data_IF_538880626940
#
_entry.id   IF_538880626940
#
_cell.length_a   1.000
_cell.length_b   1.000
_cell.length_c   1.000
_cell.angle_alpha   90.00
_cell.angle_beta   90.00
_cell.angle_gamma   90.00
#
_symmetry.space_group_name_H-M   'P 1'
#
loop_
_entity.id
_entity.type
_entity.pdbx_description
1 polymer ?
#
# COMPACT_ATOMS: atom_id res chain seq x y z
N UNK A 1 6.68 39.49 -59.35
CA UNK A 1 5.47 38.55 -59.24
C UNK A 1 6.15 36.78 -58.59
N UNK A 2 6.97 36.54 -59.92
CA UNK A 2 7.30 35.05 -59.37
C UNK A 2 7.87 34.72 -58.29
N UNK A 3 8.51 35.64 -57.37
CA UNK A 3 9.03 35.22 -55.55
C UNK A 3 7.68 35.49 -55.28
N UNK A 4 6.73 36.07 -55.23
CA UNK A 4 5.76 35.68 -54.06
C UNK A 4 4.92 34.57 -54.52
N UNK A 5 4.71 34.07 -55.22
CA UNK A 5 4.15 32.79 -55.74
C UNK A 5 5.50 31.51 -55.41
N UNK A 6 6.37 31.44 -55.27
CA UNK A 6 7.15 30.89 -54.96
C UNK A 6 6.86 30.75 -53.21
N UNK A 7 7.07 32.05 -52.74
CA UNK A 7 6.63 31.52 -50.87
C UNK A 7 5.34 30.77 -50.75
N UNK A 8 4.59 31.64 -51.64
CA UNK A 8 2.95 30.98 -51.88
C UNK A 8 3.25 29.44 -51.84
N UNK A 9 3.77 28.52 -52.48
CA UNK A 9 3.96 27.01 -52.72
C UNK A 9 4.85 26.64 -52.02
N UNK A 10 5.67 27.37 -51.29
CA UNK A 10 6.35 26.13 -50.36
C UNK A 10 5.40 26.32 -48.94
N UNK A 11 4.86 27.89 -48.27
CA UNK A 11 3.78 27.72 -47.57
C UNK A 11 2.82 26.16 -47.33
N UNK A 12 2.25 26.85 -48.50
CA UNK A 12 1.41 25.25 -48.61
C UNK A 12 1.84 23.73 -48.97
N UNK A 13 3.05 23.89 -49.19
CA UNK A 13 3.46 22.77 -48.80
C UNK A 13 4.20 22.43 -47.71
N UNK A 14 4.41 22.92 -46.87
CA UNK A 14 4.75 23.10 -45.20
C UNK A 14 3.14 22.90 -44.26
N UNK A 15 2.29 23.65 -45.05
CA UNK A 15 1.20 23.65 -44.27
C UNK A 15 0.41 22.11 -44.74
N UNK A 16 0.47 21.42 -45.76
CA UNK A 16 0.07 20.20 -46.49
C UNK A 16 1.15 19.24 -45.41
N UNK A 17 2.49 19.40 -45.40
CA UNK A 17 3.09 18.06 -44.82
C UNK A 17 2.84 18.47 -43.36
N UNK A 18 2.86 19.81 -42.52
CA UNK A 18 2.11 19.75 -41.29
C UNK A 18 0.89 19.14 -40.73
N UNK A 19 -0.13 18.83 -41.95
CA UNK A 19 -1.83 18.41 -41.70
C UNK A 19 -1.47 16.91 -42.33
N UNK A 20 -0.46 16.73 -42.63
CA UNK A 20 -0.35 14.79 -42.86
C UNK A 20 0.39 14.87 -41.61
N UNK A 21 1.33 15.19 -41.06
CA UNK A 21 1.71 15.06 -39.77
C UNK A 21 1.26 15.40 -38.57
N UNK A 22 -0.03 15.47 -38.97
CA UNK A 22 -0.92 15.74 -37.39
C UNK A 22 -2.19 14.90 -37.91
N UNK A 23 -2.60 14.67 -39.15
CA UNK A 23 -3.67 13.24 -39.16
C UNK A 23 -3.11 12.10 -39.15
N UNK A 24 -1.62 11.62 -39.39
CA UNK A 24 -0.82 10.35 -38.57
C UNK A 24 -0.50 10.33 -37.27
N UNK A 25 -0.72 11.89 -36.65
CA UNK A 25 -1.00 11.98 -34.77
C UNK A 25 -1.90 11.93 -34.77
N UNK A 26 -3.31 11.85 -35.07
CA UNK A 26 -4.97 11.27 -35.23
C UNK A 26 -5.42 10.15 -35.35
N UNK A 27 -4.36 9.45 -35.06
CA UNK A 27 -4.60 7.60 -34.76
C UNK A 27 -5.42 7.84 -33.93
N UNK A 28 -6.97 7.83 -34.00
CA UNK A 28 -7.90 7.64 -33.48
C UNK A 28 -7.57 6.77 -31.66
N UNK A 29 -7.59 7.04 -30.84
CA UNK A 29 -6.93 6.86 -29.71
C UNK A 29 -8.38 5.58 -28.75
N UNK A 30 -9.51 5.53 -29.86
CA UNK A 30 -10.47 4.03 -29.76
C UNK A 30 -9.53 3.09 -30.46
N UNK A 31 -8.84 3.16 -31.87
CA UNK A 31 -8.55 2.59 -32.88
C UNK A 31 -6.81 1.76 -32.07
N UNK A 32 -5.77 2.29 -31.43
CA UNK A 32 -4.75 2.20 -30.69
C UNK A 32 -5.32 1.20 -29.29
N UNK A 33 -6.25 1.70 -28.56
CA UNK A 33 -6.84 1.24 -27.79
C UNK A 33 -7.87 -0.28 -28.26
N UNK A 34 -8.12 -0.32 -29.30
CA UNK A 34 -8.44 -1.70 -29.96
C UNK A 34 -7.68 -2.46 -30.50
N UNK A 35 -6.27 -2.16 -30.68
CA UNK A 35 -5.47 -2.54 -31.57
C UNK A 35 -4.64 -3.14 -30.08
N UNK A 36 -4.63 -2.27 -28.94
CA UNK A 36 -3.75 -3.35 -27.85
C UNK A 36 -4.47 -3.93 -27.14
N UNK A 37 -6.37 -3.67 -27.51
CA UNK A 37 -6.65 -4.83 -26.71
C UNK A 37 -7.03 -6.05 -27.93
N UNK A 38 -6.85 -6.18 -28.68
CA UNK A 38 -6.41 -7.01 -30.04
C UNK A 38 -4.81 -8.03 -29.73
N UNK A 39 -4.20 -6.57 -29.00
CA UNK A 39 -2.63 -7.76 -28.71
C UNK A 39 -2.64 -7.96 -27.41
N UNK A 40 -3.96 -8.07 -26.12
CA UNK A 40 -4.26 -8.90 -25.37
C UNK A 40 -3.48 -10.36 -25.56
N UNK A 41 -2.37 -11.05 -25.13
CA UNK A 41 -2.11 -12.53 -25.01
C UNK A 41 -3.31 -12.95 -24.55
N UNK A 42 -3.66 -14.27 -24.72
CA UNK A 42 -4.67 -15.04 -23.81
C UNK A 42 -3.80 -14.84 -22.29
N UNK A 43 -5.13 -15.03 -21.21
CA UNK A 43 -4.45 -14.90 -20.07
C UNK A 43 -3.51 -16.24 -19.65
N UNK A 44 -3.58 -17.20 -20.06
CA UNK A 44 -2.69 -18.43 -19.76
C UNK A 44 -0.93 -18.29 -20.63
N UNK A 45 -0.89 -17.49 -21.48
CA UNK A 45 0.42 -16.92 -21.58
C UNK A 45 0.89 -16.26 -20.98
N UNK A 46 -0.08 -14.77 -20.64
CA UNK A 46 0.23 -14.01 -19.64
C UNK A 46 1.34 -14.36 -17.76
N UNK A 47 0.83 -15.97 -17.80
CA UNK A 47 0.99 -16.35 -16.83
C UNK A 47 2.19 -17.48 -17.16
N UNK A 48 4.07 -17.14 -17.02
CA UNK A 48 4.94 -17.51 -17.15
C UNK A 48 5.33 -18.58 -15.97
N UNK A 49 5.95 -19.49 -15.92
CA UNK A 49 6.46 -20.50 -14.77
C UNK A 49 7.57 -19.54 -14.10
N UNK A 50 8.36 -18.57 -15.01
CA UNK A 50 9.67 -17.55 -14.07
C UNK A 50 8.70 -16.30 -13.66
N UNK A 51 8.11 -16.10 -13.68
CA UNK A 51 6.89 -15.10 -13.36
C UNK A 51 6.64 -15.29 -12.21
N UNK A 52 6.05 -16.61 -12.05
CA UNK A 52 5.50 -17.62 -10.83
C UNK A 52 6.39 -17.11 -9.65
N UNK A 53 7.58 -17.98 -10.15
CA UNK A 53 8.84 -18.03 -9.47
C UNK A 53 9.27 -16.55 -9.07
N UNK A 54 9.37 -16.01 -9.57
CA UNK A 54 10.39 -14.57 -9.23
C UNK A 54 8.98 -13.97 -8.14
N UNK A 55 7.48 -14.10 -8.60
CA UNK A 55 6.56 -13.66 -7.13
C UNK A 55 6.51 -14.07 -6.14
N UNK A 56 6.44 -15.77 -6.09
CA UNK A 56 6.95 -16.36 -4.93
C UNK A 56 8.24 -16.10 -3.73
N UNK A 57 9.10 -16.00 -4.61
CA UNK A 57 10.59 -15.02 -4.07
C UNK A 57 9.94 -13.74 -3.36
N UNK A 58 9.70 -12.50 -4.35
CA UNK A 58 9.16 -11.38 -3.97
C UNK A 58 8.40 -11.34 -2.88
N UNK A 59 6.99 -12.35 -3.18
CA UNK A 59 5.97 -12.25 -2.11
C UNK A 59 6.83 -12.86 -0.56
N UNK A 60 7.60 -14.04 -0.59
CA UNK A 60 8.31 -14.71 0.72
C UNK A 60 9.21 -13.13 1.40
N UNK A 61 10.01 -12.40 1.01
CA UNK A 61 10.66 -11.29 1.48
C UNK A 61 9.62 -10.58 1.86
N UNK A 62 8.75 -10.28 1.30
CA UNK A 62 8.09 -8.93 1.45
C UNK A 62 6.88 -9.36 2.70
N UNK A 63 6.51 -10.40 2.71
CA UNK A 63 5.68 -11.30 3.68
C UNK A 63 6.57 -10.93 5.49
N UNK A 64 8.27 -11.75 5.29
CA UNK A 64 8.95 -11.06 6.34
C UNK A 64 8.84 -9.82 6.53
N UNK A 65 9.22 -8.68 5.99
CA UNK A 65 8.80 -7.49 5.89
C UNK A 65 7.89 -6.73 6.84
N UNK A 66 6.59 -7.41 6.65
CA UNK A 66 4.94 -7.23 6.51
C UNK A 66 4.94 -7.55 7.73
N UNK A 67 5.40 -8.69 8.26
CA UNK A 67 5.04 -9.28 9.62
C UNK A 67 5.92 -8.52 10.47
N UNK A 68 7.37 -8.40 10.42
CA UNK A 68 7.71 -7.36 11.35
C UNK A 68 6.97 -6.04 11.36
N UNK A 69 6.88 -5.18 10.62
CA UNK A 69 5.98 -4.05 10.70
C UNK A 69 4.69 -4.50 11.50
N UNK A 70 3.83 -5.59 10.81
CA UNK A 70 2.74 -5.48 11.47
C UNK A 70 2.98 -5.77 13.06
N UNK A 71 3.83 -6.49 13.53
CA UNK A 71 3.88 -6.73 14.71
C UNK A 71 4.72 -5.48 15.81
N UNK A 72 5.50 -4.65 15.29
CA UNK A 72 6.02 -3.96 15.66
C UNK A 72 5.23 -2.47 15.94
N UNK A 73 4.64 -1.89 14.58
CA UNK A 73 3.98 -0.82 14.50
C UNK A 73 1.71 -0.88 14.66
N UNK A 74 1.68 -2.52 13.86
CA UNK A 74 0.76 -2.12 13.55
C UNK A 74 0.20 -1.63 12.46
N UNK A 75 0.91 -0.97 11.82
CA UNK A 75 0.62 -0.46 10.70
C UNK A 75 1.16 -0.56 9.22
N UNK A 76 0.92 -1.22 8.64
CA UNK A 76 1.19 -1.54 7.17
C UNK A 76 0.56 -1.00 5.94
N UNK A 77 1.89 -0.09 5.31
CA UNK A 77 1.53 0.75 4.32
C UNK A 77 1.55 -0.26 2.81
N UNK A 78 0.48 0.36 1.95
CA UNK A 78 1.22 0.26 0.41
C UNK A 78 2.01 -0.42 -0.06
N UNK A 79 2.85 -1.59 -0.22
CA UNK A 79 3.95 -2.03 -0.70
C UNK A 79 3.84 -2.36 -2.28
N UNK A 80 2.61 -1.98 -3.02
CA UNK A 80 2.45 -2.48 -4.19
C UNK A 80 3.82 -1.58 -5.55
N UNK A 81 3.85 -0.53 -5.18
CA UNK A 81 5.06 0.25 -5.73
C UNK A 81 6.13 -0.83 -5.78
N UNK A 82 6.42 -0.67 -4.50
CA UNK A 82 7.91 -1.81 -4.42
C UNK A 82 7.98 -2.89 -4.96
N UNK A 83 6.90 -3.49 -5.27
CA UNK A 83 6.42 -5.02 -5.47
C UNK A 83 7.18 -5.06 -7.22
N UNK A 84 6.26 -4.24 -7.68
CA UNK A 84 6.02 -3.22 -9.29
C UNK A 84 7.57 -3.31 -9.47
N UNK A 85 8.58 -2.34 -9.16
CA UNK A 85 9.78 -2.15 -9.34
C UNK A 85 10.64 -3.27 -9.33
N UNK A 86 10.69 -4.26 -7.99
CA UNK A 86 11.40 -5.25 -7.28
C UNK A 86 11.17 -6.67 -9.06
N UNK A 87 10.09 -6.56 -8.99
CA UNK A 87 9.64 -7.80 -10.21
C UNK A 87 10.00 -7.31 -11.66
N UNK A 88 10.17 -6.27 -11.89
CA UNK A 88 10.93 -5.36 -12.86
C UNK A 88 11.92 -5.85 -13.00
N UNK A 89 12.75 -5.81 -12.34
CA UNK A 89 14.59 -5.98 -11.99
C UNK A 89 14.50 -7.47 -12.32
N UNK A 90 13.95 -8.13 -10.83
CA UNK A 90 14.27 -9.54 -11.50
C UNK A 90 13.72 -10.11 -12.45
N UNK A 91 13.14 -9.91 -13.11
CA UNK A 91 12.46 -10.08 -14.30
C UNK A 91 13.42 -10.28 -15.81
N UNK A 92 13.96 -8.66 -15.59
CA UNK A 92 14.82 -7.90 -16.56
C UNK A 92 16.28 -8.51 -16.27
N UNK A 93 16.77 -9.29 -15.09
CA UNK A 93 17.84 -9.61 -14.25
C UNK A 93 17.85 -10.99 -14.93
N UNK A 94 16.88 -11.36 -14.85
CA UNK A 94 16.84 -13.05 -15.18
C UNK A 94 16.37 -13.68 -16.70
N UNK A 95 15.47 -12.60 -17.28
CA UNK A 95 15.84 -12.59 -19.12
C UNK A 95 17.41 -12.48 -19.56
N UNK A 96 18.04 -11.61 -18.93
CA UNK A 96 19.08 -10.98 -19.68
C UNK A 96 20.24 -12.66 -19.37
N UNK A 97 20.44 -12.56 -18.07
CA UNK A 97 20.94 -13.89 -17.62
C UNK A 97 20.77 -15.20 -18.65
N UNK A 98 19.49 -15.15 -18.93
CA UNK A 98 19.34 -16.53 -19.83
C UNK A 98 19.61 -16.21 -21.34
N UNK A 99 19.96 -15.11 -21.28
CA UNK A 99 20.24 -14.57 -22.97
C UNK A 99 21.80 -14.82 -23.17
N UNK A 100 22.21 -14.37 -22.20
CA UNK A 100 24.13 -14.48 -21.70
C UNK A 100 24.23 -16.33 -21.62
N UNK A 101 23.32 -16.95 -21.23
CA UNK A 101 23.60 -18.03 -20.84
C UNK A 101 22.83 -19.04 -22.49
N UNK A 102 23.10 -18.48 -23.20
CA UNK A 102 22.31 -18.91 -24.60
C UNK A 102 20.98 -19.32 -25.37
N UNK A 103 20.07 -19.03 -24.15
CA UNK A 103 18.25 -19.26 -24.25
C UNK A 103 18.01 -18.19 -25.21
N UNK A 104 16.83 -18.12 -26.00
CA UNK A 104 16.05 -17.24 -26.32
C UNK A 104 14.82 -16.70 -25.04
N UNK A 105 14.83 -16.31 -24.48
CA UNK A 105 13.78 -15.98 -23.39
C UNK A 105 12.46 -15.12 -24.34
N UNK A 106 11.43 -15.62 -23.96
CA UNK A 106 10.20 -14.96 -25.00
C UNK A 106 10.29 -13.19 -23.95
N UNK A 107 10.22 -12.69 -24.83
CA UNK A 107 10.37 -10.90 -24.36
C UNK A 107 9.42 -10.78 -23.45
N UNK A 108 9.75 -9.92 -22.27
CA UNK A 108 9.39 -9.43 -20.85
C UNK A 108 8.32 -8.37 -21.09
N UNK A 109 7.28 -8.73 -20.82
CA UNK A 109 5.93 -8.12 -21.18
C UNK A 109 5.46 -7.07 -19.82
N UNK A 110 5.01 -6.18 -20.37
CA UNK A 110 3.91 -4.83 -19.09
C UNK A 110 2.94 -6.13 -18.30
N UNK A 111 2.54 -6.80 -19.44
CA UNK A 111 1.45 -7.70 -18.59
C UNK A 111 2.43 -8.65 -17.26
N UNK A 112 2.87 -9.17 -17.85
CA UNK A 112 3.83 -10.35 -17.27
C UNK A 112 4.25 -9.66 -15.76
N UNK A 113 4.98 -8.35 -15.87
CA UNK A 113 5.32 -7.84 -14.96
C UNK A 113 3.78 -7.30 -13.87
N UNK A 114 2.79 -6.82 -14.49
CA UNK A 114 1.30 -6.90 -13.33
C UNK A 114 0.96 -8.12 -12.73
N UNK A 115 1.01 -9.36 -13.73
CA UNK A 115 0.83 -10.61 -12.88
C UNK A 115 1.38 -11.21 -12.01
N UNK A 116 2.75 -10.80 -11.80
CA UNK A 116 4.22 -11.17 -11.21
C UNK A 116 3.77 -9.84 -9.85
N UNK A 117 3.75 -8.63 -10.03
CA UNK A 117 2.89 -8.06 -8.79
C UNK A 117 1.69 -8.39 -8.34
N UNK A 118 1.05 -8.46 -8.31
CA UNK A 118 -0.42 -8.84 -8.41
C UNK A 118 -0.09 -10.42 -7.53
N UNK A 119 0.84 -11.39 -8.06
CA UNK A 119 0.82 -12.52 -6.88
C UNK A 119 1.88 -12.06 -5.99
N UNK A 120 2.86 -11.21 -5.94
CA UNK A 120 3.38 -11.02 -5.17
C UNK A 120 2.92 -10.21 -3.95
N UNK A 121 2.01 -9.38 -4.19
CA UNK A 121 1.05 -8.40 -3.44
C UNK A 121 -0.08 -8.82 -2.80
N UNK A 122 -0.79 -10.22 -3.04
CA UNK A 122 -1.23 -11.20 -2.72
C UNK A 122 -0.74 -12.31 -1.95
N UNK A 123 0.69 -12.23 -1.86
CA UNK A 123 1.49 -13.21 -1.24
C UNK A 123 1.42 -12.15 -0.12
N UNK A 124 2.00 -11.09 0.11
CA UNK A 124 2.39 -10.19 1.30
C UNK A 124 1.15 -9.67 2.20
N UNK A 125 0.16 -9.33 1.34
CA UNK A 125 -0.89 -9.35 2.42
C UNK A 125 -2.09 -9.91 3.44
N UNK A 126 -1.57 -11.48 3.06
CA UNK A 126 -2.02 -12.15 3.57
C UNK A 126 -1.77 -12.24 4.86
N UNK A 127 -0.26 -12.03 5.17
CA UNK A 127 0.54 -11.82 5.99
C UNK A 127 -0.17 -10.49 7.07
N UNK A 128 -0.69 -9.71 6.73
CA UNK A 128 -1.28 -8.42 7.39
C UNK A 128 -3.34 -8.87 7.38
N UNK A 129 -3.67 -9.09 6.58
CA UNK A 129 -5.08 -9.48 6.72
C UNK A 129 -5.54 -10.59 6.68
N UNK A 130 -4.79 -11.47 6.55
CA UNK A 130 -5.25 -12.58 7.17
C UNK A 130 -4.96 -12.95 9.08
N UNK A 131 -4.59 -11.82 9.70
CA UNK A 131 -4.85 -11.58 10.84
C UNK A 131 -3.56 -12.23 11.84
N UNK A 132 -2.55 -12.28 10.98
CA UNK A 132 -1.27 -13.37 11.62
C UNK A 132 -0.50 -11.98 13.08
N UNK A 133 -0.66 -10.90 12.35
CA UNK A 133 0.15 -9.67 13.77
C UNK A 133 -1.15 -9.32 14.47
N UNK A 134 -2.20 -9.97 14.08
CA UNK A 134 -3.46 -9.45 15.29
C UNK A 134 -4.17 -10.63 15.50
N UNK A 135 -5.11 -10.32 15.08
CA UNK A 135 -6.73 -11.60 15.43
C UNK A 135 -6.03 -13.11 15.55
N UNK A 136 -4.90 -13.54 14.21
CA UNK A 136 -4.85 -15.00 14.20
C UNK A 136 -3.82 -15.02 15.56
N UNK A 137 -2.80 -14.23 15.80
CA UNK A 137 -2.16 -14.33 17.62
C UNK A 137 -2.94 -13.96 18.69
N UNK A 138 -3.99 -13.03 18.51
CA UNK A 138 -4.89 -13.12 19.74
C UNK A 138 -5.61 -14.22 20.25
N UNK A 139 -5.77 -15.22 19.11
CA UNK A 139 -6.57 -16.67 19.60
C UNK A 139 -5.53 -17.36 20.23
N UNK A 140 -4.83 -17.21 20.40
CA UNK A 140 -3.51 -18.23 20.93
C UNK A 140 -3.42 -18.15 22.26
N UNK A 141 -3.54 -19.23 23.59
CA UNK A 141 -3.79 -19.66 24.40
C UNK A 141 -2.63 -18.66 25.35
N UNK A 142 -1.62 -18.89 25.19
CA UNK A 142 -0.32 -17.41 25.73
C UNK A 142 -1.13 -16.15 25.82
N UNK A 143 -1.57 -15.87 24.76
CA UNK A 143 -1.84 -14.26 24.60
C UNK A 143 -3.09 -13.88 25.59
N UNK A 144 -3.91 -15.35 25.43
CA UNK A 144 -5.22 -14.97 26.49
C UNK A 144 -4.95 -15.02 27.94
N UNK A 145 -3.75 -15.81 28.39
CA UNK A 145 -3.04 -15.90 29.57
C UNK A 145 -2.58 -14.67 30.69
N UNK A 146 -2.00 -13.70 28.96
CA UNK A 146 -1.12 -12.72 28.80
C UNK A 146 -2.55 -11.17 29.28
N UNK A 147 -3.51 -11.92 28.70
CA UNK A 147 -4.42 -10.68 29.14
C UNK A 147 -5.41 -10.66 30.00
N UNK A 148 -5.11 -11.40 31.33
CA UNK A 148 -5.19 -11.44 32.50
C UNK A 148 -6.44 -12.03 32.80
N UNK A 149 -7.49 -11.48 33.93
CA UNK A 149 -9.22 -11.96 34.08
C UNK A 149 -9.67 -10.54 33.65
N UNK A 150 -9.77 -10.28 32.54
CA UNK A 150 -10.13 -8.82 32.45
C UNK A 150 -12.32 -9.21 32.31
N UNK A 151 -13.23 -8.82 32.43
CA UNK A 151 -14.52 -9.64 31.91
C UNK A 151 -14.75 -9.51 30.54
N UNK A 152 -13.86 -9.17 30.03
CA UNK A 152 -13.88 -9.36 28.24
C UNK A 152 -13.37 -10.72 27.97
N UNK A 153 -12.59 -10.99 28.83
CA UNK A 153 -11.66 -12.28 28.59
C UNK A 153 -12.43 -13.77 29.29
N UNK A 154 -13.12 -14.48 29.17
CA UNK A 154 -14.14 -15.31 29.49
C UNK A 154 -13.31 -16.66 29.25
N UNK A 155 -13.49 -17.71 30.52
CA UNK A 155 -12.64 -18.90 30.58
C UNK A 155 -12.93 -19.68 29.46
N UNK A 156 -12.43 -20.21 28.19
CA UNK A 156 -12.76 -20.74 27.34
C UNK A 156 -13.05 -19.68 25.84
N UNK A 157 -12.17 -18.35 25.81
CA UNK A 157 -12.23 -17.44 24.76
C UNK A 157 -11.09 -17.54 23.46
N UNK A 158 -10.16 -19.12 24.32
CA UNK A 158 -8.75 -19.33 23.71
C UNK A 158 -9.23 -20.52 22.78
N UNK A 159 -8.68 -20.19 21.14
CA UNK A 159 -8.60 -21.57 20.25
C UNK A 159 -7.55 -21.81 19.73
N UNK A 160 -6.80 -22.93 20.10
CA UNK A 160 -5.38 -22.93 19.45
C UNK A 160 -5.38 -22.97 18.06
N UNK A 161 -4.78 -22.43 17.10
CA UNK A 161 -5.38 -22.45 15.64
C UNK A 161 -4.27 -23.27 15.02
N UNK A 162 -4.45 -24.85 14.92
CA UNK A 162 -3.97 -25.71 14.68
C UNK A 162 -4.12 -25.77 12.66
N UNK A 163 -3.03 -25.57 12.38
CA UNK A 163 -2.20 -25.46 11.25
C UNK A 163 -3.39 -25.63 9.95
N UNK A 164 -4.26 -26.69 10.03
CA UNK A 164 -5.54 -27.09 9.17
C UNK A 164 -6.72 -25.93 9.41
N UNK A 165 -7.18 -25.86 10.56
CA UNK A 165 -7.72 -24.49 10.83
C UNK A 165 -7.43 -23.44 10.38
N UNK A 166 -6.08 -22.78 10.15
CA UNK A 166 -5.89 -21.53 9.85
C UNK A 166 -5.63 -21.94 8.47
N UNK A 167 -5.12 -22.90 7.64
CA UNK A 167 -5.63 -23.00 6.22
C UNK A 167 -6.85 -23.00 6.00
N UNK A 168 -7.13 -23.67 6.49
CA UNK A 168 -9.06 -23.18 6.20
C UNK A 168 -9.72 -22.08 6.15
N UNK A 169 -9.08 -21.10 7.49
CA UNK A 169 -9.44 -19.92 7.73
C UNK A 169 -9.23 -18.92 6.75
N UNK A 170 -7.36 -19.00 6.61
CA UNK A 170 -6.77 -18.36 5.49
C UNK A 170 -7.47 -18.47 4.20
N UNK A 171 -7.70 -19.93 3.07
CA UNK A 171 -8.25 -19.90 2.61
C UNK A 171 -10.44 -19.35 2.50
N UNK A 172 -10.47 -19.12 3.33
CA UNK A 172 -12.50 -18.99 2.99
C UNK A 172 -12.06 -17.29 3.46
N UNK A 173 -11.31 -16.42 3.92
CA UNK A 173 -10.79 -15.37 3.77
C UNK A 173 -10.30 -14.42 2.51
N UNK A 174 -9.45 -15.37 1.71
CA UNK A 174 -8.59 -15.00 0.57
C UNK A 174 -9.69 -15.20 -0.44
N UNK A 175 -10.99 -16.42 -0.60
CA UNK A 175 -11.62 -16.80 -1.62
C UNK A 175 -12.62 -15.75 -1.63
N UNK A 176 -13.23 -15.42 -0.48
CA UNK A 176 -14.46 -14.79 0.14
C UNK A 176 -14.48 -13.10 -0.86
N UNK A 177 -13.40 -12.94 -0.22
CA UNK A 177 -12.69 -11.41 -0.39
C UNK A 177 -12.64 -11.28 -1.98
N UNK A 178 -11.80 -11.98 -2.66
CA UNK A 178 -11.44 -12.18 -4.20
C UNK A 178 -12.58 -12.44 -4.59
N UNK A 179 -13.61 -13.46 -4.42
CA UNK A 179 -14.87 -13.16 -5.41
C UNK A 179 -16.37 -12.63 -5.15
N UNK A 180 -16.06 -11.74 -4.28
CA UNK A 180 -17.04 -10.58 -4.00
C UNK A 180 -16.39 -9.58 -4.62
N UNK A 181 -15.26 -9.19 -4.83
CA UNK A 181 -14.75 -8.02 -5.32
C UNK A 181 -14.51 -8.28 -7.20
N UNK A 182 -14.83 -9.41 -7.93
CA UNK A 182 -15.05 -9.80 -8.78
C UNK A 182 -15.98 -8.49 -10.00
N UNK A 183 -17.49 -8.80 -9.57
CA UNK A 183 -18.46 -7.92 -9.84
C UNK A 183 -18.58 -6.46 -9.44
N UNK A 184 -18.10 -5.84 -8.14
CA UNK A 184 -17.56 -4.87 -7.84
C UNK A 184 -16.68 -3.82 -8.59
N UNK A 185 -15.50 -4.86 -8.99
CA UNK A 185 -14.81 -4.40 -10.26
C UNK A 185 -15.10 -4.50 -11.78
N UNK A 186 -16.04 -4.95 -12.15
CA UNK A 186 -16.54 -4.84 -13.48
C UNK A 186 -17.47 -3.36 -13.26
N UNK A 187 -18.54 -3.74 -12.29
CA UNK A 187 -19.34 -2.27 -11.82
C UNK A 187 -18.61 -1.05 -12.07
N UNK A 188 -17.79 -1.11 -11.06
CA UNK A 188 -17.30 0.27 -10.67
C UNK A 188 -15.99 0.12 -11.49
N UNK A 189 -14.86 -0.17 -12.24
CA UNK A 189 -13.97 0.20 -12.79
C UNK A 189 -14.05 0.02 -14.38
N UNK A 190 -14.84 -1.19 -15.06
CA UNK A 190 -15.17 -1.48 -16.23
C UNK A 190 -16.64 -0.41 -16.72
N UNK A 191 -17.18 -0.35 -16.13
CA UNK A 191 -19.17 0.18 -16.39
C UNK A 191 -18.65 1.55 -16.07
N UNK A 192 -18.45 1.89 -15.02
CA UNK A 192 -18.59 3.23 -14.49
C UNK A 192 -16.95 4.26 -14.40
N UNK A 193 -15.77 3.28 -15.25
CA UNK A 193 -14.40 4.24 -15.50
C UNK A 193 -14.37 4.81 -14.24
N UNK A 194 -14.75 4.41 -13.21
CA UNK A 194 -13.77 4.55 -12.03
C UNK A 194 -12.24 4.59 -12.14
N UNK A 195 -12.05 6.12 -11.77
CA UNK A 195 -10.27 5.70 -11.46
C UNK A 195 -9.79 5.23 -10.15
N UNK A 196 -9.25 4.10 -10.63
CA UNK A 196 -8.89 3.45 -9.61
C UNK A 196 -6.94 3.95 -8.82
N UNK A 197 -7.31 4.90 -8.00
CA UNK A 197 -6.50 5.95 -7.96
C UNK A 197 -4.85 4.77 -8.03
N UNK A 198 -4.81 3.85 -7.23
CA UNK A 198 -3.60 3.19 -6.52
C UNK A 198 -3.09 2.06 -7.45
N UNK A 199 -4.25 1.32 -8.08
CA UNK A 199 -3.89 0.57 -9.51
C UNK A 199 -3.49 1.27 -10.49
N UNK A 200 -4.32 2.77 -10.95
CA UNK A 200 -3.87 3.59 -12.10
C UNK A 200 -1.98 3.72 -12.14
N UNK A 201 -1.62 4.44 -10.46
CA UNK A 201 -0.86 4.82 -10.65
C UNK A 201 0.50 3.75 -10.61
N UNK A 202 0.34 2.38 -10.39
CA UNK A 202 1.08 1.29 -10.43
C UNK A 202 1.09 1.11 -12.08
N UNK A 203 -0.05 0.99 -12.90
CA UNK A 203 -0.21 0.50 -13.93
C UNK A 203 0.65 1.83 -15.26
N UNK A 204 0.69 2.78 -14.22
CA UNK A 204 1.17 4.10 -15.44
C UNK A 204 2.97 3.75 -15.22
N UNK A 205 3.27 3.07 -13.67
CA UNK A 205 4.90 2.66 -13.45
C UNK A 205 4.78 2.19 -13.71
N UNK A 206 4.41 0.69 -13.93
CA UNK A 206 4.93 -0.36 -14.82
C UNK A 206 4.98 -0.07 -16.33
N UNK A 207 4.20 0.88 -17.64
CA UNK A 207 4.45 1.24 -18.36
C UNK A 207 5.46 2.26 -18.40
N UNK A 208 5.36 3.23 -17.33
CA UNK A 208 6.91 3.59 -17.73
C UNK A 208 8.29 3.42 -17.68
N UNK A 209 8.30 2.18 -16.80
CA UNK A 209 9.68 0.75 -16.49
C UNK A 209 10.06 0.19 -17.87
N UNK A 210 9.17 0.03 -18.68
CA UNK A 210 8.93 -0.64 -20.11
C UNK A 210 9.61 0.47 -21.25
N UNK A 211 9.24 1.79 -21.12
CA UNK A 211 10.12 2.61 -22.13
C UNK A 211 11.40 3.13 -21.79
N UNK A 212 12.35 3.49 -23.30
CA UNK A 212 13.69 3.52 -22.69
C UNK A 212 14.50 4.26 -22.41
N UNK A 213 13.70 5.59 -21.71
CA UNK A 213 13.63 5.82 -20.65
C UNK A 213 13.81 5.68 -19.60
N UNK A 214 12.51 4.92 -19.30
CA UNK A 214 12.32 3.80 -17.96
C UNK A 214 13.54 3.18 -17.05
N UNK A 215 14.16 2.69 -18.52
CA UNK A 215 15.48 1.40 -18.45
C UNK A 215 16.72 2.20 -17.73
N UNK A 216 16.84 3.43 -18.35
CA UNK A 216 18.24 3.97 -17.52
C UNK A 216 17.27 4.43 -15.74
N UNK A 217 16.49 4.90 -15.69
CA UNK A 217 15.71 5.06 -14.31
C UNK A 217 15.86 4.14 -13.49
N UNK A 218 15.30 3.30 -13.93
CA UNK A 218 14.85 1.84 -13.69
C UNK A 218 16.24 1.15 -12.84
N UNK A 219 17.70 1.60 -13.60
CA UNK A 219 18.98 1.31 -13.16
C UNK A 219 19.26 2.18 -12.14
N UNK A 220 19.11 3.18 -12.42
CA UNK A 220 19.58 4.13 -11.25
C UNK A 220 18.56 4.25 -9.96
N UNK A 221 17.84 3.83 -10.11
CA UNK A 221 16.97 3.12 -8.48
C UNK A 221 17.40 1.70 -8.47
N UNK A 222 17.61 0.76 -9.30
CA UNK A 222 18.11 -0.21 -8.43
C UNK A 222 19.88 0.12 -7.64
N UNK A 223 20.38 1.25 -8.46
CA UNK A 223 22.04 1.34 -7.69
C UNK A 223 21.56 2.24 -6.44
N UNK A 224 20.71 3.08 -6.69
CA UNK A 224 20.31 3.92 -5.36
C UNK A 224 19.66 2.76 -3.96
N UNK A 225 18.71 1.95 -4.97
CA UNK A 225 18.50 0.85 -3.57
C UNK A 225 19.61 -0.70 -3.09
N UNK A 226 20.33 -0.68 -4.61
CA UNK A 226 22.17 -1.74 -3.58
C UNK A 226 22.91 -0.43 -2.54
N UNK A 227 22.65 0.76 -2.56
CA UNK A 227 23.84 1.83 -1.94
C UNK A 227 23.09 1.74 -0.28
N UNK A 228 21.77 1.84 -0.44
CA UNK A 228 20.98 2.63 1.05
C UNK A 228 20.61 0.81 1.06
N UNK A 229 20.06 0.14 0.84
CA UNK A 229 20.44 -1.48 1.20
C UNK A 229 21.99 -2.02 2.13
N UNK A 230 23.06 -1.48 1.24
CA UNK A 230 24.65 -1.59 1.85
C UNK A 230 25.07 -0.55 3.03
N UNK A 231 24.47 0.57 2.94
CA UNK A 231 24.26 0.89 3.87
C UNK A 231 23.40 0.89 5.32
N UNK A 232 22.39 0.17 5.34
CA UNK A 232 21.35 -0.26 5.91
C UNK A 232 22.07 -1.65 6.68
N UNK A 233 22.44 -2.26 5.82
CA UNK A 233 23.06 -3.55 6.56
C UNK A 233 24.30 -3.56 7.27
N UNK A 234 25.04 -2.15 6.81
CA UNK A 234 26.67 -1.77 7.79
C UNK A 234 25.82 -1.49 8.75
N UNK A 235 25.06 -0.60 8.85
CA UNK A 235 24.52 0.34 10.57
C UNK A 235 23.42 -0.89 11.22
N UNK A 236 22.91 -1.75 10.53
CA UNK A 236 22.02 -2.83 11.19
C UNK A 236 23.01 -3.82 12.24
N UNK A 237 24.47 -4.06 11.30
CA UNK A 237 25.88 -5.27 11.72
C UNK A 237 26.52 -3.99 13.00
N UNK A 238 26.98 -2.90 12.69
CA UNK A 238 26.80 -1.78 13.68
C UNK A 238 25.85 -1.99 14.94
N UNK A 239 24.57 -1.76 14.85
CA UNK A 239 23.79 -1.76 16.22
C UNK A 239 23.55 -3.14 16.56
N UNK A 240 23.93 -4.28 16.28
CA UNK A 240 24.29 -5.45 16.57
C UNK A 240 25.16 -5.96 17.46
N UNK A 241 26.61 -4.64 17.04
CA UNK A 241 27.87 -4.82 17.87
C UNK A 241 27.42 -4.47 19.49
N UNK A 242 26.56 -3.32 19.49
CA UNK A 242 26.51 -2.35 20.62
C UNK A 242 25.30 -2.89 21.59
N UNK A 243 24.76 -4.57 20.77
CA UNK A 243 23.03 -4.90 21.65
C UNK A 243 23.99 -5.70 22.48
N UNK A 244 24.44 -5.71 23.85
CA UNK A 244 24.85 -6.04 24.55
C UNK A 244 23.65 -6.60 25.82
N UNK A 245 22.44 -6.44 25.47
CA UNK A 245 21.25 -6.94 26.42
C UNK A 245 19.87 -6.85 25.81
N UNK A 246 18.91 -7.11 26.88
CA UNK A 246 17.56 -6.87 26.45
C UNK A 246 17.36 -5.61 26.97
N UNK A 247 16.73 -5.03 26.22
CA UNK A 247 16.49 -3.08 26.14
C UNK A 247 17.95 -2.68 26.25
N UNK A 248 19.25 -2.63 25.70
CA UNK A 248 20.38 -2.19 25.46
C UNK A 248 21.05 -1.54 24.14
N UNK A 249 21.01 -0.84 24.00
CA UNK A 249 22.20 -0.26 22.55
C UNK A 249 21.84 0.56 21.85
N UNK A 250 22.08 1.30 20.32
CA UNK A 250 20.90 1.80 20.09
C UNK A 250 19.55 1.74 19.56
N UNK A 251 19.21 1.17 19.90
CA UNK A 251 17.72 0.67 20.01
C UNK A 251 16.81 1.41 20.62
N UNK A 252 17.57 1.68 22.14
CA UNK A 252 16.64 2.50 22.79
C UNK A 252 17.75 3.69 23.50
N UNK A 253 18.07 4.33 22.81
CA UNK A 253 19.00 5.30 22.78
C UNK A 253 18.33 6.18 23.60
N UNK A 254 18.75 7.04 24.88
CA UNK A 254 18.11 7.85 25.64
C UNK A 254 18.21 9.49 25.30
N UNK A 255 18.13 9.89 23.75
CA UNK A 255 18.33 11.19 23.23
C UNK A 255 17.71 12.50 23.87
N UNK A 256 16.43 12.12 24.42
CA UNK A 256 15.82 13.02 24.86
C UNK A 256 16.27 12.98 26.75
N UNK A 257 17.05 12.27 27.30
CA UNK A 257 17.50 11.94 28.60
C UNK A 257 16.48 10.75 29.25
N UNK A 258 16.86 10.38 30.48
CA UNK A 258 16.59 9.49 30.96
C UNK A 258 14.98 9.43 31.77
N UNK A 259 14.45 10.41 32.05
CA UNK A 259 13.16 11.13 32.41
C UNK A 259 11.77 10.84 30.78
N UNK A 260 12.10 11.08 29.92
CA UNK A 260 11.96 11.10 28.78
C UNK A 260 11.70 9.54 28.32
N UNK A 261 13.32 8.58 28.39
CA UNK A 261 13.53 7.28 28.05
C UNK A 261 11.99 6.50 29.13
N UNK A 262 12.21 7.02 30.29
CA UNK A 262 11.45 5.83 30.93
C UNK A 262 9.41 6.09 31.18
N UNK A 263 9.62 6.85 30.07
CA UNK A 263 8.12 7.40 28.87
C UNK A 263 7.89 6.84 27.88
N UNK A 264 8.91 5.89 27.56
CA UNK A 264 8.89 5.52 26.36
C UNK A 264 9.29 6.60 24.99
N UNK A 265 9.55 7.64 25.57
CA UNK A 265 10.35 8.67 24.55
C UNK A 265 11.54 8.98 24.04
N UNK A 266 11.87 7.86 23.09
CA UNK A 266 13.58 8.12 22.52
C UNK A 266 13.34 7.96 21.03
N UNK A 267 14.74 7.74 20.11
CA UNK A 267 14.68 7.75 19.05
C UNK A 267 15.35 6.31 18.92
N UNK A 268 14.44 4.95 18.40
CA UNK A 268 15.23 4.23 17.63
C UNK A 268 16.12 4.35 16.58
N UNK A 269 17.20 4.12 16.69
CA UNK A 269 17.73 4.49 15.44
C UNK A 269 17.69 3.49 14.27
N UNK A 270 17.04 2.54 14.20
CA UNK A 270 16.84 1.82 13.42
C UNK A 270 16.12 2.08 12.14
N UNK A 271 17.14 1.47 10.82
CA UNK A 271 16.72 2.36 9.45
C UNK A 271 15.60 1.64 8.94
N UNK A 272 15.19 0.91 9.39
CA UNK A 272 14.23 0.09 9.02
C UNK A 272 12.97 1.35 8.95
N UNK A 273 13.06 2.11 9.92
CA UNK A 273 11.69 3.28 9.60
C UNK A 273 12.11 4.40 8.56
N UNK A 274 13.49 4.71 8.37
CA UNK A 274 13.79 5.31 7.46
C UNK A 274 13.50 4.85 5.73
N UNK A 275 13.59 3.47 5.63
CA UNK A 275 13.45 2.83 4.52
C UNK A 275 11.40 2.99 4.59
N UNK A 276 10.61 3.00 5.34
CA UNK A 276 9.37 2.94 5.77
C UNK A 276 9.03 4.76 5.27
N UNK A 277 9.61 5.45 5.94
CA UNK A 277 9.38 6.97 5.77
C UNK A 277 9.92 7.10 4.16
N UNK A 278 10.79 6.69 3.64
CA UNK A 278 10.75 7.14 2.22
C UNK A 278 9.56 6.77 1.06
N UNK A 279 8.86 5.29 1.57
CA UNK A 279 7.66 5.25 0.81
C UNK A 279 6.43 6.07 1.41
N UNK A 280 6.00 5.93 2.26
CA UNK A 280 5.10 7.08 2.39
C UNK A 280 5.24 8.66 2.66
N UNK A 281 3.94 9.02 2.38
CA UNK A 281 4.34 10.62 1.88
C UNK A 281 4.88 11.12 2.97
N UNK A 282 5.66 12.47 2.71
CA UNK A 282 5.72 13.36 3.60
C UNK A 282 4.53 13.84 4.80
N UNK A 283 3.38 13.85 4.04
CA UNK A 283 2.08 14.38 5.12
C UNK A 283 1.95 13.41 6.34
N UNK A 284 2.07 11.98 5.57
CA UNK A 284 2.11 10.97 6.54
C UNK A 284 3.07 10.95 7.84
N UNK A 285 4.40 11.04 7.39
CA UNK A 285 5.65 11.33 8.32
C UNK A 285 5.48 12.26 9.37
N UNK A 286 4.62 13.48 8.44
CA UNK A 286 4.52 14.53 9.75
C UNK A 286 3.60 14.61 10.56
N UNK A 287 2.51 13.90 10.22
CA UNK A 287 1.24 13.39 10.91
C UNK A 287 1.73 12.24 12.15
N UNK A 288 2.61 11.22 11.54
CA UNK A 288 2.52 10.34 12.57
C UNK A 288 3.82 10.78 13.94
N UNK A 289 4.92 11.97 13.30
CA UNK A 289 5.33 12.38 13.78
C UNK A 289 4.83 13.07 14.95
N UNK A 290 3.58 13.77 14.65
CA UNK A 290 2.71 14.95 15.51
C UNK A 290 2.11 14.37 16.60
N UNK A 291 1.69 13.25 16.25
CA UNK A 291 0.77 12.26 16.99
C UNK A 291 1.85 11.36 17.74
N UNK A 292 2.85 11.31 17.24
CA UNK A 292 3.76 10.68 18.53
C UNK A 292 4.41 11.60 19.70
N UNK A 293 4.37 12.84 19.19
CA UNK A 293 4.87 13.85 20.51
C UNK A 293 3.81 13.98 20.95
N UNK A 294 2.45 14.19 20.72
CA UNK A 294 1.21 14.56 21.32
C UNK A 294 0.89 12.99 22.53
N UNK A 295 0.98 11.97 22.27
CA UNK A 295 0.58 10.50 22.68
C UNK A 295 1.80 10.45 23.57
N UNK A 296 2.90 10.30 23.17
CA UNK A 296 3.99 9.97 24.13
C UNK A 296 4.66 10.98 24.77
N UNK A 297 4.77 12.18 24.06
CA UNK A 297 5.56 13.71 25.11
C UNK A 297 4.37 14.31 25.79
N UNK A 298 2.76 14.14 25.75
CA UNK A 298 2.28 14.79 26.59
C UNK A 298 0.91 14.06 27.27
N UNK A 299 0.47 13.28 26.68
CA UNK A 299 -1.04 12.42 27.10
C UNK A 299 -0.73 11.83 27.75
N UNK A 300 0.55 10.34 27.71
CA UNK A 300 0.77 9.69 28.49
C UNK A 300 1.35 10.01 29.81
N UNK A 301 2.41 11.67 29.93
CA UNK A 301 2.77 11.44 31.12
C UNK A 301 1.85 12.68 31.78
N UNK A 302 0.66 12.67 31.28
CA UNK A 302 -0.58 13.32 32.04
C UNK A 302 -0.85 12.59 32.56
N UNK A 303 -1.75 11.35 32.02
CA UNK A 303 -2.16 10.58 33.07
C UNK A 303 -1.62 9.41 34.06
N UNK A 304 -0.20 9.29 33.52
CA UNK A 304 0.65 9.18 34.82
C UNK A 304 0.61 9.50 35.93
N UNK A 305 0.65 10.91 36.03
CA UNK A 305 0.41 11.79 37.28
C UNK A 305 -1.37 11.46 37.82
N UNK A 306 -2.61 11.00 37.27
CA UNK A 306 -3.33 10.83 38.19
C UNK A 306 -3.52 9.36 38.31
N UNK A 307 -1.92 8.55 38.52
CA UNK A 307 -2.26 7.30 38.78
C UNK A 307 -2.58 7.19 40.76
N UNK A 308 -3.43 6.33 40.89
CA UNK A 308 -4.19 6.08 41.85
C UNK A 308 -5.61 6.57 42.05
N UNK A 309 -6.10 7.65 40.94
CA UNK A 309 -7.44 8.42 40.60
C UNK A 309 -7.78 7.39 39.51
N UNK A 310 -7.43 7.23 38.61
CA UNK A 310 -8.30 7.18 37.27
C UNK A 310 -7.97 5.36 37.11
N UNK A 311 -6.82 4.83 37.65
CA UNK A 311 -6.77 3.49 37.62
C UNK A 311 -6.16 3.15 38.94
N UNK A 312 -6.02 1.38 39.10
CA UNK A 312 -5.46 0.98 40.71
C UNK A 312 -3.81 1.12 40.39
N UNK A 313 -3.16 1.87 41.32
CA UNK A 313 -1.80 1.93 41.48
C UNK A 313 -0.83 0.58 42.15
N UNK A 314 -1.78 -0.30 42.68
CA UNK A 314 -1.50 -2.06 43.06
C UNK A 314 -1.12 -2.79 42.06
N UNK A 315 -1.55 -2.49 40.30
CA UNK A 315 -1.74 -3.15 39.37
C UNK A 315 -0.38 -2.75 38.48
N UNK A 316 0.54 -3.83 38.06
CA UNK A 316 1.24 -3.87 36.86
C UNK A 316 1.01 -2.57 35.75
N UNK A 317 1.53 -1.62 34.78
CA UNK A 317 1.80 -1.00 34.12
C UNK A 317 1.23 -1.56 32.88
N UNK A 318 1.72 -2.85 32.24
CA UNK A 318 1.66 -3.56 31.43
C UNK A 318 0.26 -4.48 31.79
N UNK A 319 -0.75 -4.25 32.71
CA UNK A 319 -2.38 -4.91 32.57
C UNK A 319 -3.27 -3.93 31.90
N UNK A 320 -3.66 -4.78 31.36
CA UNK A 320 -5.54 -3.99 30.23
C UNK A 320 -6.25 -3.06 31.43
N UNK A 321 -6.02 -3.36 32.81
CA UNK A 321 -6.72 -3.11 33.84
C UNK A 321 -6.22 -1.51 34.35
N UNK A 322 -4.64 -0.98 33.58
CA UNK A 322 -3.65 0.25 33.90
C UNK A 322 -3.52 0.96 32.36
N UNK A 323 -2.57 1.62 32.56
CA UNK A 323 -2.10 2.74 31.73
C UNK A 323 -2.64 1.79 30.31
N UNK A 324 -1.77 0.44 30.06
CA UNK A 324 -1.89 0.32 28.99
C UNK A 324 -3.24 0.26 28.17
N UNK A 325 -4.67 -0.29 28.98
CA UNK A 325 -5.93 -0.39 28.57
C UNK A 325 -5.95 1.16 28.21
N UNK A 326 -5.93 2.60 29.00
CA UNK A 326 -6.31 3.73 28.39
C UNK A 326 -5.59 3.87 26.59
N UNK A 327 -4.25 3.25 26.99
CA UNK A 327 -3.62 3.03 25.26
C UNK A 327 -4.19 2.33 24.08
N UNK A 328 -4.81 1.26 24.48
CA UNK A 328 -5.55 0.67 23.83
C UNK A 328 -6.90 1.19 23.37
N UNK A 329 -7.98 1.32 24.25
CA UNK A 329 -8.87 1.76 24.29
C UNK A 329 -9.13 3.25 23.76
N UNK A 330 -8.23 4.22 23.87
CA UNK A 330 -8.71 5.22 23.20
C UNK A 330 -8.09 5.39 22.13
N UNK A 331 -7.04 4.75 21.49
CA UNK A 331 -6.78 4.38 20.27
C UNK A 331 -8.36 3.78 19.29
N UNK A 332 -8.92 2.86 19.71
CA UNK A 332 -10.28 2.19 19.12
C UNK A 332 -10.78 3.45 19.54
N UNK A 333 -10.98 4.18 20.61
CA UNK A 333 -12.29 5.23 20.34
C UNK A 333 -12.06 6.44 19.08
N UNK A 334 -10.68 6.85 18.74
CA UNK A 334 -10.10 7.37 17.89
C UNK A 334 -11.02 7.35 16.80
N UNK A 335 -10.18 5.59 16.58
CA UNK A 335 -10.49 5.00 14.72
C UNK A 335 -11.68 4.33 14.38
N UNK A 336 -12.65 4.56 15.82
CA UNK A 336 -14.41 4.05 15.63
C UNK A 336 -14.67 5.49 15.42
N UNK A 337 -14.50 6.41 16.03
CA UNK A 337 -15.04 8.22 15.87
C UNK A 337 -14.69 8.65 14.09
N UNK A 338 -12.97 8.36 13.83
CA UNK A 338 -12.85 8.72 12.42
C UNK A 338 -13.95 7.93 11.29
N UNK A 339 -14.02 6.85 11.64
CA UNK A 339 -14.75 6.14 10.57
C UNK A 339 -16.51 6.23 10.49
N UNK A 340 -16.79 6.62 11.93
CA UNK A 340 -17.87 7.06 11.89
C UNK A 340 -18.78 8.29 10.99
N UNK A 341 -17.11 9.47 11.50
CA UNK A 341 -17.30 10.87 11.29
C UNK A 341 -17.46 10.34 9.57
N UNK A 342 -16.33 9.91 8.89
CA UNK A 342 -16.40 9.29 7.08
C UNK A 342 -17.56 8.73 6.92
N UNK A 343 -17.69 7.76 7.44
CA UNK A 343 -19.37 7.57 7.28
C UNK A 343 -20.54 8.44 7.18
N UNK A 344 -20.99 8.94 8.19
CA UNK A 344 -21.90 10.17 8.01
C UNK A 344 -21.30 11.14 7.18
N UNK A 345 -20.20 11.62 6.44
CA UNK A 345 -20.19 12.39 5.59
C UNK A 345 -20.46 12.16 4.39
N UNK A 346 -19.87 10.94 3.95
CA UNK A 346 -20.05 9.98 3.05
C UNK A 346 -21.46 10.56 2.73
N UNK A 347 -22.46 9.95 3.40
CA UNK A 347 -23.60 9.63 3.73
C UNK A 347 -24.44 10.91 3.23
N UNK A 348 -23.68 11.86 3.82
CA UNK A 348 -24.69 13.57 4.18
C UNK A 348 -24.40 14.07 2.42
N UNK A 349 -23.01 13.49 2.16
CA UNK A 349 -22.76 14.03 0.44
C UNK A 349 -23.50 12.84 -0.70
N UNK A 350 -24.10 12.12 -0.32
CA UNK A 350 -24.28 11.44 -1.61
C UNK A 350 -26.01 11.45 -1.42
N UNK A 351 -26.26 12.20 0.16
CA UNK A 351 -27.95 12.24 0.16
C UNK A 351 -28.21 13.68 -0.23
N UNK A 352 -26.74 14.68 -0.30
CA UNK A 352 -26.88 16.12 -0.74
C UNK A 352 -27.15 15.92 -2.30
N UNK A 353 -25.90 15.18 -2.87
CA UNK A 353 -25.98 15.14 -4.61
C UNK A 353 -26.78 14.30 -5.39
N UNK A 354 -27.95 13.49 -4.20
CA UNK A 354 -29.41 12.42 -4.75
C UNK A 354 -30.23 13.58 -4.84
N UNK A 355 -30.23 14.67 -3.57
CA UNK A 355 -31.64 15.67 -3.68
C UNK A 355 -31.47 16.84 -4.91
N UNK A 356 -29.87 16.84 -5.68
CA UNK A 356 -29.57 17.77 -6.17
C UNK A 356 -30.08 17.01 -7.57
N UNK A 357 -29.65 15.76 -8.02
CA UNK A 357 -29.78 15.23 -8.87
C UNK A 357 -31.49 14.92 -9.11
N UNK A 358 -32.46 14.89 -8.15
CA UNK A 358 -33.98 14.71 -7.95
C UNK A 358 -34.12 15.79 -8.29
N UNK A 359 -34.08 16.86 -7.63
CA UNK A 359 -34.33 18.51 -7.78
C UNK A 359 -33.97 18.77 -9.35
N UNK A 360 -33.02 18.34 -10.23
CA UNK A 360 -32.48 18.79 -11.73
C UNK A 360 -33.29 17.84 -12.47
N UNK A 361 -34.09 16.44 -12.02
CA UNK A 361 -34.83 16.08 -13.05
C UNK A 361 -36.22 16.62 -12.59
N UNK A 362 -36.78 17.12 -11.34
CA UNK A 362 -38.00 17.87 -11.47
C UNK A 362 -37.92 19.02 -11.93
N UNK A 363 -37.11 20.20 -12.10
CA UNK A 363 -37.01 21.22 -13.35
C UNK A 363 -37.36 20.96 -14.30
N UNK A 364 -36.34 20.10 -14.90
CA UNK A 364 -35.81 19.53 -16.20
C UNK A 364 -37.79 19.04 -16.74
N UNK A 365 -38.66 18.23 -15.99
CA UNK A 365 -40.23 17.53 -16.36
C UNK A 365 -41.00 18.77 -16.02
N UNK A 366 -40.63 20.24 -15.36
CA UNK A 366 -41.40 21.45 -15.41
C UNK A 366 -41.09 22.38 -16.41
N UNK A 367 -39.90 21.98 -17.24
CA UNK A 367 -39.69 23.38 -17.84
C UNK A 367 -39.94 22.54 -19.59
N UNK A 368 -40.35 20.98 -19.94
CA UNK A 368 -40.97 20.58 -20.50
C UNK A 368 -42.32 20.69 -20.63
N UNK A 369 -43.13 20.82 -19.51
CA UNK A 369 -44.08 21.11 -19.99
C UNK A 369 -44.87 22.52 -20.20
N UNK A 370 -43.92 23.64 -19.96
CA UNK A 370 -43.88 25.00 -20.30
C UNK A 370 -44.12 25.57 -21.57
N UNK A 371 -43.41 24.37 -22.69
CA UNK A 371 -43.74 25.06 -23.81
C UNK A 371 -45.12 25.01 -24.47
N UNK A 372 -46.22 26.01 -24.55
CA UNK A 372 -47.03 25.95 -25.38
C UNK A 372 -46.85 26.15 -27.12
N UNK A 373 -47.45 25.37 -27.86
CA UNK A 373 -47.39 25.81 -29.21
C UNK A 373 -47.80 27.27 -29.59
#
# INVERSE_FOLDING_TARGET
MERADADRMQVAFEIERHRETAEDAEADPARERERELERLQPWREQVTLRGMVAAALIGFVFTVIVMKIALTTGLVPTLNISAALLAFLLLRGWTSALQRLGFSPQPFTRQENTVVQTCAVACYTIAFGGGFGSTLLGLNKRTYELAGNSPGNVPGSYKEPGIGWMVGFLLAISFAGNLSLIPLRKAFVVDYKLTYPSGTATAVLINGFHTAQGNKNAKLQLHGFLKYFGCSLFWSFFQWFYTAGNACGFVQFPTFGLKAWKQTFFFDFGLTYVGAGMICSHLVNLSTLLGAVISWGIMWPLINKHKGDWYPANIPESSMTSLYGYKSFLCIALIMGDGLYHFVKVIGVTAKSLQDLLNHKRVSSTGEKIKPL
#
